data_IF_575029287824
#
_entry.id   IF_575029287824
#
_cell.length_a   1.000
_cell.length_b   1.000
_cell.length_c   1.000
_cell.angle_alpha   90.00
_cell.angle_beta   90.00
_cell.angle_gamma   90.00
#
_symmetry.space_group_name_H-M   'P 1'
#
loop_
_entity.id
_entity.type
_entity.pdbx_description
1 polymer ?
#
# COMPACT_ATOMS: atom_id res chain seq x y z
N UNK A 1 -13.41 -14.89 8.08
CA UNK A 1 -13.38 -15.48 6.28
C UNK A 1 -14.99 -14.75 5.78
N UNK A 2 -16.53 -14.51 5.94
CA UNK A 2 -17.37 -13.75 5.75
C UNK A 2 -16.76 -12.47 5.36
N UNK A 3 -16.43 -11.76 6.39
CA UNK A 3 -15.94 -10.45 6.61
C UNK A 3 -14.69 -9.71 5.83
N UNK A 4 -14.18 -10.32 4.68
CA UNK A 4 -13.13 -10.56 4.03
C UNK A 4 -13.72 -10.59 3.12
N UNK A 5 -14.30 -11.33 2.39
CA UNK A 5 -15.38 -11.50 1.16
C UNK A 5 -16.27 -10.72 0.72
N UNK A 6 -17.37 -10.04 2.07
CA UNK A 6 -17.73 -8.63 1.93
C UNK A 6 -17.00 -7.32 1.20
N UNK A 7 -15.91 -7.52 2.13
CA UNK A 7 -15.16 -6.49 1.54
C UNK A 7 -14.17 -6.65 0.16
N UNK A 8 -14.15 -7.56 -0.61
CA UNK A 8 -13.38 -7.88 -1.98
C UNK A 8 -15.10 -7.27 -2.87
N UNK A 9 -15.88 -7.12 -2.77
CA UNK A 9 -16.82 -6.86 -3.68
C UNK A 9 -17.68 -5.49 -3.17
N UNK A 10 -17.84 -4.68 -2.38
CA UNK A 10 -18.49 -3.78 -1.46
C UNK A 10 -17.64 -2.54 -1.61
N UNK A 11 -15.98 -2.55 -1.17
CA UNK A 11 -15.46 -1.74 -0.54
C UNK A 11 -15.62 -1.02 0.67
N UNK A 12 -16.68 -1.87 1.59
CA UNK A 12 -17.30 -1.48 2.90
C UNK A 12 -16.73 -2.24 3.63
N UNK A 13 -15.52 -2.10 4.52
CA UNK A 13 -15.44 -3.10 5.96
C UNK A 13 -15.89 -2.18 7.53
N UNK A 14 -16.14 -2.94 7.84
CA UNK A 14 -16.60 -2.99 9.43
C UNK A 14 -15.67 -3.37 10.23
N UNK A 15 -15.02 -2.42 11.14
CA UNK A 15 -14.15 -2.79 12.43
C UNK A 15 -14.83 -3.91 13.28
N UNK A 16 -13.60 -4.66 14.07
CA UNK A 16 -14.70 -5.33 14.97
C UNK A 16 -15.80 -5.12 15.69
N UNK A 17 -15.88 -3.77 16.21
CA UNK A 17 -16.52 -2.81 16.89
C UNK A 17 -17.88 -2.24 16.30
N UNK A 18 -17.64 -2.87 14.50
CA UNK A 18 -19.33 -2.17 13.78
C UNK A 18 -19.28 -1.15 12.89
N UNK A 19 -17.62 -0.26 13.09
CA UNK A 19 -17.65 1.19 12.68
C UNK A 19 -17.68 0.83 10.95
N UNK A 20 -17.91 1.18 10.02
CA UNK A 20 -17.77 0.98 8.72
C UNK A 20 -16.75 1.98 8.43
N UNK A 21 -15.59 1.95 8.15
CA UNK A 21 -14.67 2.40 7.03
C UNK A 21 -15.12 2.84 5.61
N UNK A 22 -15.14 4.09 5.47
CA UNK A 22 -15.31 4.93 4.27
C UNK A 22 -14.58 4.12 2.70
N UNK A 23 -15.39 4.21 1.81
CA UNK A 23 -14.66 4.19 0.77
C UNK A 23 -13.39 4.25 0.19
N UNK A 24 -11.84 3.65 0.10
CA UNK A 24 -11.07 4.23 -0.35
C UNK A 24 -10.44 4.65 -1.25
N UNK A 25 -9.74 5.27 -1.62
CA UNK A 25 -9.33 5.71 -3.21
C UNK A 25 -8.32 4.67 -4.08
N UNK A 26 -8.05 3.63 -3.15
CA UNK A 26 -7.78 2.64 -3.39
C UNK A 26 -7.95 1.46 -4.02
N UNK A 27 -7.92 1.12 -5.04
CA UNK A 27 -8.35 -0.40 -5.92
C UNK A 27 -8.14 -1.52 -6.53
N UNK A 28 -8.63 -2.62 -6.36
CA UNK A 28 -8.26 -3.71 -6.70
C UNK A 28 -8.33 -4.58 -7.87
N UNK A 29 -7.91 -3.78 -8.88
CA UNK A 29 -7.59 -4.22 -10.14
C UNK A 29 -6.77 -4.77 -10.36
N UNK A 30 -5.69 -5.27 -9.61
CA UNK A 30 -4.73 -6.16 -10.07
C UNK A 30 -5.01 -7.46 -10.06
N UNK A 31 -6.45 -7.76 -9.48
CA UNK A 31 -7.25 -9.01 -9.86
C UNK A 31 -7.06 -9.76 -11.25
N UNK A 32 -7.11 -11.03 -11.17
CA UNK A 32 -7.46 -11.72 -12.52
C UNK A 32 -8.29 -10.75 -13.64
N UNK A 33 -8.93 -10.02 -13.55
CA UNK A 33 -9.55 -9.37 -14.50
C UNK A 33 -9.06 -8.58 -15.08
N UNK A 34 -7.63 -8.53 -15.21
CA UNK A 34 -6.71 -7.99 -16.81
C UNK A 34 -5.92 -9.21 -17.43
N UNK A 35 -5.79 -10.67 -16.31
CA UNK A 35 -4.95 -11.61 -17.25
C UNK A 35 -5.69 -12.32 -17.90
N UNK A 36 -7.37 -12.32 -16.74
CA UNK A 36 -8.61 -13.83 -17.62
C UNK A 36 -9.72 -13.01 -18.05
N UNK A 37 -9.99 -11.41 -17.59
CA UNK A 37 -11.30 -10.61 -17.79
C UNK A 37 -11.58 -11.10 -19.11
N UNK A 38 -13.08 -11.38 -19.27
CA UNK A 38 -13.26 -11.69 -21.37
C UNK A 38 -13.52 -10.41 -21.60
N UNK A 39 -13.08 -10.83 -22.93
CA UNK A 39 -12.84 -9.71 -24.24
C UNK A 39 -13.39 -8.64 -24.09
N UNK A 40 -15.06 -8.71 -23.83
CA UNK A 40 -15.91 -7.38 -23.50
C UNK A 40 -16.77 -7.08 -22.85
N UNK A 41 -16.18 -7.24 -21.11
CA UNK A 41 -16.96 -6.61 -19.91
C UNK A 41 -16.12 -5.52 -20.13
N UNK A 42 -16.57 -4.45 -19.21
CA UNK A 42 -16.82 -2.85 -20.12
C UNK A 42 -15.18 -2.41 -19.31
N UNK A 43 -14.63 -1.85 -20.78
CA UNK A 43 -13.80 -1.00 -20.71
C UNK A 43 -13.77 0.80 -19.91
N UNK A 44 -14.76 0.24 -19.10
CA UNK A 44 -15.54 1.35 -18.64
C UNK A 44 -14.79 1.99 -16.83
N UNK A 45 -14.58 1.03 -15.78
CA UNK A 45 -14.06 0.92 -14.86
C UNK A 45 -12.63 0.70 -15.08
N UNK A 46 -11.70 0.52 -16.34
CA UNK A 46 -11.02 0.48 -16.29
C UNK A 46 -10.17 2.40 -16.33
N UNK A 47 -11.10 3.00 -16.27
CA UNK A 47 -10.39 4.55 -16.84
C UNK A 47 -10.50 5.67 -15.90
N UNK A 48 -10.77 5.33 -14.73
CA UNK A 48 -10.54 6.03 -13.56
C UNK A 48 -9.42 6.09 -12.48
N UNK A 49 -9.16 4.68 -12.52
CA UNK A 49 -7.84 4.33 -11.35
C UNK A 49 -6.57 5.22 -12.21
N UNK A 50 -5.65 6.11 -11.42
CA UNK A 50 -4.26 6.88 -12.03
C UNK A 50 -3.29 5.90 -12.38
N UNK A 51 -3.55 4.58 -11.84
CA UNK A 51 -2.39 3.30 -11.87
C UNK A 51 -2.77 2.52 -13.21
N UNK A 52 -3.43 2.64 -13.91
CA UNK A 52 -4.43 1.79 -15.17
C UNK A 52 -3.26 2.16 -16.23
N UNK A 53 -2.92 0.75 -16.80
CA UNK A 53 -1.82 1.08 -17.95
C UNK A 53 -0.10 1.44 -17.16
N UNK A 54 -0.25 1.10 -15.83
CA UNK A 54 1.12 1.59 -15.37
C UNK A 54 1.14 -0.43 -15.12
N UNK A 55 2.58 -0.62 -15.67
CA UNK A 55 3.03 -2.42 -15.44
C UNK A 55 3.89 -2.30 -14.12
N UNK A 56 2.87 -2.36 -13.19
CA UNK A 56 2.72 -2.61 -11.68
C UNK A 56 3.02 -4.64 -11.38
N UNK A 57 3.50 -4.61 -10.04
CA UNK A 57 3.95 -6.11 -9.75
C UNK A 57 4.04 -5.64 -8.07
N UNK A 58 3.50 -6.84 -7.41
CA UNK A 58 3.70 -6.99 -5.68
C UNK A 58 5.16 -6.54 -5.57
N UNK A 59 6.40 -7.76 -6.20
CA UNK A 59 7.74 -7.40 -6.21
C UNK A 59 8.13 -6.23 -6.35
N UNK A 60 7.61 -5.26 -6.77
CA UNK A 60 7.81 -3.66 -7.21
C UNK A 60 7.58 -2.71 -6.12
N UNK A 61 7.23 -3.25 -4.67
CA UNK A 61 7.29 -2.77 -3.77
C UNK A 61 8.34 -2.08 -2.63
N UNK A 62 9.31 -3.04 -2.45
CA UNK A 62 10.29 -3.43 -1.92
C UNK A 62 11.21 -2.65 -3.07
N UNK A 63 11.12 -3.19 -3.67
CA UNK A 63 12.57 -2.68 -5.23
C UNK A 63 12.39 -0.89 -5.48
N UNK A 64 11.26 -0.55 -5.20
CA UNK A 64 10.30 0.83 -5.02
C UNK A 64 11.53 1.19 -3.46
N UNK A 65 11.51 0.98 -2.39
CA UNK A 65 12.02 1.39 -1.47
C UNK A 65 13.95 1.34 -1.61
N UNK A 66 14.03 0.11 -2.25
CA UNK A 66 15.68 0.48 -2.53
C UNK A 66 16.52 1.47 -3.22
N UNK A 67 15.28 1.59 -4.31
CA UNK A 67 15.14 2.88 -5.11
C UNK A 67 15.30 3.99 -4.72
N UNK A 68 14.78 3.88 -4.03
CA UNK A 68 14.91 5.27 -3.01
C UNK A 68 15.62 5.56 -2.25
N UNK A 69 15.77 4.45 -1.71
CA UNK A 69 17.44 4.86 -0.77
C UNK A 69 18.79 5.01 -1.52
N UNK A 70 18.89 4.23 -2.44
CA UNK A 70 20.04 4.93 -3.66
C UNK A 70 19.69 6.29 -4.11
N UNK A 71 18.53 6.38 -4.47
CA UNK A 71 18.58 7.77 -5.07
C UNK A 71 18.66 8.98 -4.16
N UNK A 72 18.01 8.70 -2.87
CA UNK A 72 18.80 9.73 -2.04
C UNK A 72 20.17 9.35 -1.82
N UNK A 73 20.74 8.59 -1.55
CA UNK A 73 22.28 8.71 -0.99
C UNK A 73 23.01 9.38 -2.21
N UNK A 74 22.42 9.17 -3.43
CA UNK A 74 23.34 9.96 -4.83
C UNK A 74 22.38 10.99 -5.18
N UNK A 75 21.86 12.19 -3.95
CA UNK A 75 21.05 13.36 -4.34
C UNK A 75 20.60 13.08 -5.61
N UNK A 76 19.73 12.16 -6.00
CA UNK A 76 19.07 11.87 -7.20
C UNK A 76 17.47 12.02 -7.13
N UNK A 77 17.01 13.60 -7.01
CA UNK A 77 15.64 13.95 -6.40
C UNK A 77 14.66 13.77 -7.28
N UNK A 78 14.70 13.59 -8.45
CA UNK A 78 13.77 13.32 -9.31
C UNK A 78 13.61 11.82 -9.59
N UNK A 79 14.71 10.60 -8.89
CA UNK A 79 14.79 9.41 -9.23
C UNK A 79 13.96 8.46 -7.54
N UNK A 80 14.45 9.73 -6.72
CA UNK A 80 13.98 9.52 -5.23
C UNK A 80 12.30 10.00 -5.48
N UNK A 81 11.70 10.87 -6.30
CA UNK A 81 10.71 11.10 -6.37
C UNK A 81 9.10 10.11 -6.80
N UNK A 82 10.38 9.45 -7.95
CA UNK A 82 10.09 8.38 -8.42
C UNK A 82 9.76 7.20 -8.05
N UNK A 83 10.49 6.94 -7.49
CA UNK A 83 10.53 5.53 -6.31
C UNK A 83 8.93 5.79 -5.29
N UNK A 84 8.92 7.63 -4.82
CA UNK A 84 8.18 7.43 -3.85
C UNK A 84 6.60 7.06 -4.57
N UNK A 85 6.20 7.48 -5.66
CA UNK A 85 5.27 7.76 -6.58
C UNK A 85 4.87 5.72 -6.67
N UNK A 86 5.78 5.06 -7.22
CA UNK A 86 5.96 3.73 -7.67
C UNK A 86 5.50 3.44 -6.18
N UNK A 87 5.85 3.61 -5.01
CA UNK A 87 5.39 2.79 -3.52
C UNK A 87 4.15 3.52 -3.52
N UNK A 88 3.28 4.35 -3.73
CA UNK A 88 1.74 4.51 -3.73
C UNK A 88 1.32 3.80 -4.68
N UNK A 89 2.42 3.68 -5.74
CA UNK A 89 0.99 3.17 -6.64
C UNK A 89 0.40 1.51 -6.86
N UNK A 90 1.86 0.96 -6.27
CA UNK A 90 1.95 -0.70 -6.18
C UNK A 90 0.84 -0.91 -4.38
N UNK A 91 0.79 0.02 -3.41
CA UNK A 91 0.48 -0.22 -2.56
C UNK A 91 -1.17 0.47 -3.33
N UNK A 92 -1.61 1.28 -3.87
CA UNK A 92 -2.49 1.47 -4.57
C UNK A 92 -3.49 0.32 -5.25
N UNK A 93 -2.80 -0.48 -5.85
CA UNK A 93 -3.38 -1.92 -6.68
C UNK A 93 -2.82 -2.95 -5.67
N UNK A 94 -2.17 -3.17 -4.75
CA UNK A 94 -1.65 -4.85 -4.57
C UNK A 94 -1.60 -4.41 -2.97
N UNK A 95 -2.34 -3.50 -2.12
CA UNK A 95 -2.50 -3.43 -0.89
C UNK A 95 -3.10 -5.09 -0.21
N UNK A 96 -3.75 -5.84 -0.73
CA UNK A 96 -4.63 -6.80 -0.44
C UNK A 96 -3.67 -8.24 -0.80
N UNK A 97 -3.02 -8.11 -1.92
CA UNK A 97 -2.10 -9.43 -2.19
C UNK A 97 -0.81 -10.00 -1.25
N UNK A 98 -1.36 -10.82 -1.13
CA UNK A 98 -0.35 -11.50 0.27
C UNK A 98 1.46 -11.57 -0.35
N UNK A 99 1.67 -11.88 -1.52
CA UNK A 99 2.88 -11.31 -2.27
C UNK A 99 3.55 -10.10 -2.32
N UNK A 100 3.10 -9.00 -1.53
CA UNK A 100 2.66 -7.52 -1.45
C UNK A 100 4.33 -7.59 -0.27
N UNK A 101 4.68 -8.77 0.74
CA UNK A 101 6.04 -8.59 1.33
C UNK A 101 6.14 -7.07 2.25
N UNK A 102 5.28 -6.43 2.37
CA UNK A 102 5.03 -5.27 3.03
C UNK A 102 5.70 -4.96 4.33
N UNK A 103 5.68 -5.75 5.05
CA UNK A 103 6.38 -5.80 6.03
C UNK A 103 8.23 -5.55 6.12
N UNK A 104 8.35 -6.18 4.99
CA UNK A 104 10.33 -6.26 4.64
C UNK A 104 10.57 -4.77 3.93
N UNK A 105 9.22 -4.30 3.11
CA UNK A 105 8.99 -2.79 2.26
C UNK A 105 9.07 -1.93 3.72
N UNK A 106 8.03 -2.26 5.17
CA UNK A 106 8.14 -1.44 6.28
C UNK A 106 9.44 -1.46 6.64
N UNK A 107 10.32 -2.49 7.20
CA UNK A 107 11.14 -2.74 7.92
C UNK A 107 12.56 -2.16 7.06
N UNK A 108 13.04 -2.14 5.85
CA UNK A 108 13.78 -1.22 5.60
C UNK A 108 13.56 0.07 4.87
N UNK A 109 12.46 0.67 4.86
CA UNK A 109 11.97 2.00 4.62
C UNK A 109 12.34 2.80 6.23
N UNK A 110 11.85 1.92 6.93
CA UNK A 110 12.29 2.73 8.63
C UNK A 110 13.70 2.25 9.16
N UNK A 111 14.31 1.20 8.42
CA UNK A 111 15.97 1.31 8.94
C UNK A 111 16.66 1.76 8.45
N UNK A 112 16.72 1.74 6.56
CA UNK A 112 17.78 2.30 5.60
C UNK A 112 17.21 4.15 5.25
N UNK A 113 16.21 4.69 5.43
CA UNK A 113 16.28 5.81 5.24
C UNK A 113 16.69 6.62 6.57
N UNK A 114 17.70 7.85 6.09
CA UNK A 114 18.67 8.90 7.34
C UNK A 114 17.30 9.14 8.34
N UNK A 115 17.33 9.31 9.32
CA UNK A 115 16.15 10.32 10.33
C UNK A 115 15.26 11.61 9.88
N UNK A 116 16.45 12.37 8.91
CA UNK A 116 16.25 13.14 8.48
C UNK A 116 15.01 13.04 7.00
N UNK A 117 15.12 12.62 6.47
CA UNK A 117 14.38 12.09 5.18
C UNK A 117 13.07 11.02 5.74
N UNK A 118 12.00 12.12 5.70
CA UNK A 118 10.91 11.14 5.98
C UNK A 118 10.02 10.71 4.69
N UNK A 119 10.34 11.42 3.42
CA UNK A 119 9.65 10.96 2.54
C UNK A 119 9.11 9.60 2.51
N UNK A 120 9.95 8.84 2.05
CA UNK A 120 9.11 7.25 1.93
C UNK A 120 8.65 6.92 3.81
N UNK A 121 8.58 7.24 4.88
CA UNK A 121 7.96 6.53 5.71
C UNK A 121 6.96 8.02 6.34
N UNK A 122 6.67 8.95 5.70
CA UNK A 122 5.67 9.43 5.66
C UNK A 122 4.94 9.04 4.59
N UNK A 123 5.72 8.39 3.91
CA UNK A 123 4.32 7.65 2.24
C UNK A 123 3.46 6.29 2.81
N UNK A 124 4.44 5.77 3.75
CA UNK A 124 4.00 4.49 4.34
C UNK A 124 3.18 4.94 5.64
N UNK A 125 3.38 5.84 6.16
CA UNK A 125 2.52 5.77 7.50
C UNK A 125 1.01 6.65 7.03
N UNK A 126 1.03 7.40 6.10
CA UNK A 126 -0.36 7.82 5.43
C UNK A 126 -0.63 6.78 4.32
N UNK A 127 0.08 5.91 3.94
CA UNK A 127 -0.59 4.50 3.38
C UNK A 127 -1.51 3.94 4.20
N UNK A 128 -1.32 3.54 5.61
CA UNK A 128 -1.60 2.86 6.72
C UNK A 128 -2.49 4.02 7.52
N UNK A 129 -2.91 5.01 7.27
CA UNK A 129 -3.76 5.96 8.04
C UNK A 129 -4.56 5.68 6.78
N UNK A 130 -4.86 5.44 5.75
CA UNK A 130 -5.85 5.39 4.28
C UNK A 130 -6.34 4.20 4.57
N UNK A 131 -5.85 3.11 5.08
CA UNK A 131 -6.17 1.69 5.20
C UNK A 131 -6.09 1.50 6.65
N UNK A 132 -6.93 1.78 7.81
CA UNK A 132 -6.93 1.20 8.89
C UNK A 132 -6.91 -0.69 8.81
N UNK A 133 -7.31 -1.22 7.82
CA UNK A 133 -7.53 -2.83 7.67
C UNK A 133 -6.04 -3.42 7.86
N UNK A 134 -4.92 -2.67 7.25
CA UNK A 134 -3.24 -3.27 6.97
C UNK A 134 -2.87 -2.76 8.47
N UNK A 135 -3.34 -1.74 9.27
CA UNK A 135 -2.84 -1.44 10.06
C UNK A 135 -3.20 -2.37 11.92
N UNK A 136 -4.71 -2.22 11.58
CA UNK A 136 -6.26 -2.95 12.41
C UNK A 136 -5.99 -4.26 13.12
N UNK A 137 -5.99 -4.70 11.80
CA UNK A 137 -6.17 -6.73 11.89
C UNK A 137 -5.17 -7.38 12.23
N UNK A 138 -5.18 -8.45 12.95
CA UNK A 138 -4.94 -9.36 13.57
C UNK A 138 -3.83 -9.94 11.92
N UNK A 139 -2.44 -9.75 11.94
CA UNK A 139 -1.36 -9.85 11.00
C UNK A 139 -0.38 -9.39 11.25
N UNK A 140 0.66 -9.75 9.81
CA UNK A 140 2.33 -9.39 10.18
C UNK A 140 2.44 -8.37 10.17
N UNK A 141 1.49 -7.28 9.17
CA UNK A 141 1.32 -5.81 10.05
C UNK A 141 1.34 -5.15 10.89
N UNK A 142 0.51 -5.95 12.00
CA UNK A 142 0.10 -5.23 13.49
C UNK A 142 1.06 -5.83 14.16
N UNK A 143 1.58 -7.09 14.17
CA UNK A 143 2.52 -7.63 14.86
C UNK A 143 3.64 -6.64 14.72
N UNK A 144 3.98 -6.31 13.51
CA UNK A 144 5.83 -5.26 13.29
C UNK A 144 4.87 -3.83 13.92
N UNK A 145 3.97 -3.17 13.26
CA UNK A 145 3.46 -2.25 14.41
C UNK A 145 3.70 -2.79 16.09
N UNK A 146 2.93 -3.16 16.76
CA UNK A 146 3.67 -3.93 18.06
C UNK A 146 4.95 -3.49 18.72
N UNK A 147 5.97 -4.38 17.42
CA UNK A 147 7.15 -3.83 17.43
C UNK A 147 8.34 -2.34 17.42
N UNK A 148 6.68 -1.81 16.82
CA UNK A 148 7.39 -0.42 16.21
C UNK A 148 6.47 0.63 17.02
N UNK A 149 6.60 0.93 18.28
CA UNK A 149 5.34 1.77 19.05
C UNK A 149 5.59 3.07 18.40
N UNK A 150 6.85 3.87 18.05
CA UNK A 150 6.83 4.93 17.31
C UNK A 150 6.21 5.30 16.23
N UNK A 151 6.18 4.16 15.21
CA UNK A 151 5.24 4.15 14.23
C UNK A 151 3.86 3.72 14.17
N UNK A 152 3.28 3.28 15.24
CA UNK A 152 2.20 2.57 15.83
C UNK A 152 1.10 3.87 16.41
N UNK A 153 1.67 5.03 16.91
CA UNK A 153 1.83 6.32 17.07
C UNK A 153 1.15 7.12 16.35
N UNK A 154 2.32 7.16 15.37
CA UNK A 154 2.22 7.72 13.88
C UNK A 154 1.15 7.30 13.06
N UNK A 155 0.63 6.73 13.11
CA UNK A 155 -0.37 5.85 12.11
C UNK A 155 -1.98 6.40 13.11
N UNK A 156 -1.63 5.72 14.60
CA UNK A 156 -3.13 5.98 14.88
C UNK A 156 -3.42 7.34 15.55
N UNK A 157 -2.33 8.07 15.63
CA UNK A 157 -2.76 9.31 16.89
C UNK A 157 -2.03 10.73 15.84
N UNK A 158 -1.75 10.10 14.82
CA UNK A 158 -1.41 11.84 13.77
C UNK A 158 -2.35 12.48 12.70
#
# INVERSE_FOLDING_TARGET
MKQVLDYMYTGMYALPCGILIPATDYCKHSSLALLEGPVSSPKIFKRKCPCAGKCLAPAHLLMHVHIYTVADYLDMFVLKSYAQQGVQDVLHVYWQDESLELVDALEEAFTATPDDDRGMRDTFVDALKEHPGLAVDVGVVRAWLDANPDVDESVNWG
#
